data_IF_403150963909
#
_entry.id   IF_403150963909
#
_cell.length_a   1.000
_cell.length_b   1.000
_cell.length_c   1.000
_cell.angle_alpha   90.00
_cell.angle_beta   90.00
_cell.angle_gamma   90.00
#
_symmetry.space_group_name_H-M   'P 1'
#
loop_
_entity.id
_entity.type
_entity.pdbx_description
1 polymer ?
#
# COMPACT_ATOMS: atom_id res chain seq x y z
N UNK A 1 -5.46 -6.12 -13.01
CA UNK A 1 -5.11 -5.19 -11.99
C UNK A 1 -4.34 -3.60 -12.61
N UNK A 2 -5.17 -2.97 -12.54
CA UNK A 2 -4.71 -1.77 -12.84
C UNK A 2 -3.86 -0.83 -12.17
N UNK A 3 -2.57 -0.59 -12.40
CA UNK A 3 -1.59 -0.41 -11.89
C UNK A 3 -2.12 1.87 -11.48
N UNK A 4 -1.65 2.55 -10.91
CA UNK A 4 -2.06 3.59 -10.46
C UNK A 4 -0.64 3.92 -9.72
N UNK A 5 -0.56 5.46 -10.45
CA UNK A 5 1.26 5.99 -10.03
C UNK A 5 0.71 6.89 -9.03
N UNK A 6 1.43 7.20 -8.15
CA UNK A 6 1.16 7.86 -6.40
C UNK A 6 2.35 8.92 -6.81
N UNK A 7 2.01 9.73 -6.55
CA UNK A 7 3.66 10.64 -6.78
C UNK A 7 3.63 11.68 -4.81
N UNK A 8 4.53 11.22 -4.33
CA UNK A 8 4.53 11.69 -2.84
C UNK A 8 5.73 12.54 -2.60
N UNK A 9 5.73 13.88 -1.86
CA UNK A 9 6.61 14.34 -1.09
C UNK A 9 6.62 14.23 0.20
N UNK A 10 7.81 13.39 0.31
CA UNK A 10 8.62 12.52 1.91
C UNK A 10 9.88 13.64 1.99
N UNK A 11 9.86 14.04 3.67
CA UNK A 11 10.71 14.79 4.39
C UNK A 11 12.19 13.83 4.20
N UNK A 12 13.09 14.15 3.71
CA UNK A 12 14.59 13.29 3.62
C UNK A 12 15.28 12.80 4.47
N UNK A 13 14.72 12.78 5.76
CA UNK A 13 15.11 11.48 6.58
C UNK A 13 14.62 10.54 6.77
N UNK A 14 13.15 10.55 6.55
CA UNK A 14 12.41 9.51 6.08
C UNK A 14 12.69 8.49 4.92
N UNK A 15 12.91 9.21 3.73
CA UNK A 15 13.22 9.04 2.31
C UNK A 15 14.93 8.13 2.63
N UNK A 16 15.99 8.71 3.12
CA UNK A 16 17.50 7.98 4.23
C UNK A 16 16.52 6.84 4.43
N UNK A 17 15.91 6.52 5.30
CA UNK A 17 15.68 5.46 6.04
C UNK A 17 15.07 4.68 5.24
N UNK A 18 14.09 4.66 4.70
CA UNK A 18 13.44 4.03 3.49
C UNK A 18 14.75 3.58 2.41
N UNK A 19 15.58 3.84 1.95
CA UNK A 19 16.89 3.71 1.34
C UNK A 19 17.44 2.48 1.92
N UNK A 20 18.09 3.29 3.18
CA UNK A 20 18.71 2.03 3.85
C UNK A 20 17.66 0.74 4.21
N UNK A 21 16.68 0.98 4.82
CA UNK A 21 15.93 -0.30 4.91
C UNK A 21 15.91 -1.10 3.33
N UNK A 22 15.48 -0.60 2.21
CA UNK A 22 15.77 -1.74 1.18
C UNK A 22 16.90 -1.78 0.69
N UNK A 23 18.08 -1.08 0.61
CA UNK A 23 19.33 -1.72 0.80
C UNK A 23 19.98 -3.28 1.83
N UNK A 24 19.31 -3.47 3.14
CA UNK A 24 19.38 -4.24 3.83
C UNK A 24 18.51 -5.00 4.01
N UNK A 25 17.13 -4.71 3.33
CA UNK A 25 15.99 -5.86 3.45
C UNK A 25 16.25 -6.57 2.06
N UNK A 26 16.96 -6.51 1.24
CA UNK A 26 17.05 -7.04 -0.57
C UNK A 26 15.72 -6.50 -1.01
N UNK A 27 14.87 -6.02 -0.43
CA UNK A 27 13.37 -5.34 -1.00
C UNK A 27 13.61 -4.39 -1.77
N UNK A 28 12.48 -3.76 -2.82
CA UNK A 28 12.57 -2.79 -3.52
C UNK A 28 11.96 -1.91 -2.60
N UNK A 29 12.28 -0.54 -2.93
CA UNK A 29 11.63 0.70 -2.03
C UNK A 29 9.54 0.92 -1.91
N UNK A 30 9.35 0.09 -3.56
CA UNK A 30 7.76 -0.03 -3.58
C UNK A 30 7.40 -1.04 -2.58
N UNK A 31 8.07 -2.02 -2.10
CA UNK A 31 7.43 -3.46 -1.43
C UNK A 31 7.18 -2.79 -0.39
N UNK A 32 8.21 -2.36 0.32
CA UNK A 32 8.52 -1.46 1.63
C UNK A 32 7.33 -0.55 1.82
N UNK A 33 7.56 0.43 1.03
CA UNK A 33 5.80 1.34 0.86
C UNK A 33 4.38 0.52 1.26
N UNK A 34 4.75 -0.65 0.02
CA UNK A 34 3.35 -1.70 0.14
C UNK A 34 3.09 -1.80 1.43
N UNK A 35 4.15 -2.44 2.20
CA UNK A 35 4.50 -3.50 3.48
C UNK A 35 3.72 -2.39 5.00
N UNK A 36 4.24 -0.94 4.55
CA UNK A 36 3.64 -0.20 5.22
C UNK A 36 2.52 0.22 5.28
N UNK A 37 1.97 0.38 3.86
CA UNK A 37 0.34 0.74 3.80
C UNK A 37 -0.63 -0.37 4.33
N UNK A 38 -0.24 -2.14 4.11
CA UNK A 38 -0.65 -2.91 4.63
C UNK A 38 -0.89 -2.83 6.28
N UNK A 39 0.57 -2.84 6.75
CA UNK A 39 0.39 -2.90 8.18
C UNK A 39 -0.24 -1.41 9.05
N UNK A 40 -0.40 -0.03 8.50
CA UNK A 40 -1.65 0.83 8.98
C UNK A 40 -2.74 0.52 9.07
N UNK A 41 -3.21 -0.41 7.29
CA UNK A 41 -4.37 -0.31 7.32
C UNK A 41 -4.66 -1.84 8.22
N UNK A 42 -4.49 -2.89 8.60
CA UNK A 42 -4.51 -3.74 10.20
C UNK A 42 -4.91 -3.18 11.12
N UNK A 43 -4.41 -2.27 11.28
CA UNK A 43 -4.72 -1.74 12.67
C UNK A 43 -5.81 -0.37 12.56
N UNK A 44 -6.33 0.11 10.80
CA UNK A 44 -7.10 1.04 11.49
C UNK A 44 -8.33 0.54 11.26
N UNK A 45 -9.59 0.74 12.34
CA UNK A 45 -10.57 0.42 12.52
C UNK A 45 -11.48 0.83 11.62
N UNK A 46 -11.55 1.94 10.80
CA UNK A 46 -12.61 2.18 9.68
C UNK A 46 -11.80 1.61 8.63
N UNK A 47 -10.84 1.26 8.35
CA UNK A 47 -10.69 0.66 7.19
C UNK A 47 -11.47 -1.11 7.28
N UNK A 48 -10.85 -1.71 8.41
CA UNK A 48 -11.16 -2.70 8.62
C UNK A 48 -13.04 -3.09 8.28
N UNK A 49 -13.52 -1.67 8.79
CA UNK A 49 -15.10 -1.96 9.05
C UNK A 49 -16.15 -1.16 7.79
N UNK A 50 -15.28 -0.09 7.54
CA UNK A 50 -16.35 0.71 6.63
C UNK A 50 -15.55 0.34 5.11
N UNK A 51 -14.16 0.39 4.93
CA UNK A 51 -13.27 0.86 3.48
C UNK A 51 -13.37 -0.83 3.06
N UNK A 52 -12.70 -2.21 3.85
CA UNK A 52 -12.25 -2.76 2.87
C UNK A 52 -13.38 -3.84 2.26
N UNK A 53 -14.69 -3.58 3.37
CA UNK A 53 -15.87 -4.32 2.72
C UNK A 53 -16.34 -3.79 1.21
N UNK A 54 -16.38 -2.64 1.52
CA UNK A 54 -16.36 -1.72 0.01
C UNK A 54 -15.57 -1.82 -1.33
N UNK A 55 -14.20 -2.13 -1.00
CA UNK A 55 -13.07 -2.24 -1.87
C UNK A 55 -13.13 -3.95 -3.05
N UNK A 56 -13.53 -4.77 -1.53
CA UNK A 56 -13.62 -5.80 -1.96
C UNK A 56 -14.67 -6.65 -3.04
N UNK A 57 -16.22 -5.85 -2.62
CA UNK A 57 -17.13 -5.98 -3.19
C UNK A 57 -17.08 -5.27 -5.00
N UNK A 58 -16.40 -4.27 -5.14
CA UNK A 58 -15.95 -3.36 -6.39
C UNK A 58 -15.01 -4.64 -6.73
N UNK A 59 -14.33 -5.16 -6.42
CA UNK A 59 -13.01 -5.85 -6.99
C UNK A 59 -13.67 -7.19 -7.36
N UNK A 60 -14.75 -7.85 -6.77
CA UNK A 60 -15.32 -9.07 -7.66
C UNK A 60 -16.75 -8.72 -8.78
N UNK A 61 -16.88 -7.59 -8.53
CA UNK A 61 -17.62 -7.28 -9.73
C UNK A 61 -17.02 -6.86 -11.12
N UNK A 62 -15.58 -6.84 -10.81
CA UNK A 62 -14.71 -6.35 -12.20
C UNK A 62 -14.38 -7.19 -12.83
N UNK A 63 -14.64 -8.76 -11.98
CA UNK A 63 -14.02 -10.16 -12.65
C UNK A 63 -15.22 -11.20 -12.81
N UNK A 64 -16.45 -10.57 -13.00
CA UNK A 64 -17.85 -11.21 -13.83
C UNK A 64 -18.26 -11.00 -14.83
N UNK A 65 -17.46 -9.69 -15.37
CA UNK A 65 -17.81 -9.17 -16.50
C UNK A 65 -16.98 -9.26 -17.99
N UNK A 66 -16.17 -10.54 -17.95
CA UNK A 66 -14.97 -10.85 -19.01
C UNK A 66 -16.07 -12.17 -20.23
#
# INVERSE_FOLDING_TARGET
>A
MSRSTLNVRIPEDKHQYLRLKSTHSGKQLQEIVIECIDLYQEKDEDYVSKFKPLIDSKNEESTHGA
#
